data_IF_776528681209
#
_entry.id   IF_776528681209
#
_cell.length_a   1.000
_cell.length_b   1.000
_cell.length_c   1.000
_cell.angle_alpha   90.00
_cell.angle_beta   90.00
_cell.angle_gamma   90.00
#
_symmetry.space_group_name_H-M   'P 1'
#
loop_
_entity.id
_entity.type
_entity.pdbx_description
1 polymer ?
#
# COMPACT_ATOMS: atom_id res chain seq x y z
N UNK A 1 5.04 7.06 -20.62
CA UNK A 1 5.25 9.16 -19.67
C UNK A 1 4.64 8.68 -18.82
N UNK A 2 4.52 8.25 -17.17
CA UNK A 2 4.36 8.77 -15.93
C UNK A 2 3.90 9.62 -15.56
N UNK A 3 2.63 10.27 -15.02
CA UNK A 3 2.64 11.86 -14.79
C UNK A 3 2.93 11.98 -13.96
N UNK A 4 3.86 12.94 -13.96
CA UNK A 4 4.71 13.69 -12.64
C UNK A 4 3.62 13.66 -11.44
N UNK A 5 4.77 13.31 -10.28
CA UNK A 5 4.39 12.82 -8.86
C UNK A 5 3.58 13.62 -7.73
N UNK A 6 3.30 15.16 -8.74
CA UNK A 6 2.83 16.12 -7.74
C UNK A 6 1.48 16.63 -7.19
N UNK A 7 0.80 15.21 -7.12
CA UNK A 7 -0.52 14.87 -6.53
C UNK A 7 -0.50 14.30 -5.10
N UNK A 8 0.45 13.50 -5.07
CA UNK A 8 0.51 12.89 -3.65
C UNK A 8 1.31 13.63 -2.13
N UNK A 9 2.27 15.12 -3.18
CA UNK A 9 2.78 15.65 -2.05
C UNK A 9 2.05 17.27 -1.55
N UNK A 10 1.45 17.32 -2.60
CA UNK A 10 0.22 18.53 -2.22
C UNK A 10 0.48 18.68 -0.73
N UNK A 11 0.68 20.05 -0.60
CA UNK A 11 1.05 20.37 1.15
C UNK A 11 -0.45 20.40 2.35
N UNK A 12 -1.57 20.13 1.08
CA UNK A 12 -2.90 20.68 2.01
C UNK A 12 -3.10 18.93 2.58
N UNK A 13 -2.54 17.74 1.70
CA UNK A 13 -2.89 16.50 2.34
C UNK A 13 -1.97 15.95 3.70
N UNK A 14 -1.03 16.85 4.06
CA UNK A 14 -0.20 16.58 5.25
C UNK A 14 -0.41 17.63 6.48
N UNK A 15 -1.10 18.48 6.18
CA UNK A 15 -2.03 19.45 7.75
C UNK A 15 -0.29 20.37 7.43
N UNK A 16 0.49 20.59 6.70
CA UNK A 16 1.46 21.68 6.86
C UNK A 16 0.82 23.12 6.62
N UNK A 17 0.71 23.73 6.85
CA UNK A 17 0.87 25.68 7.16
C UNK A 17 1.72 25.91 6.86
N UNK A 18 2.72 26.61 5.74
CA UNK A 18 3.90 27.73 5.45
C UNK A 18 5.21 26.31 5.08
N UNK A 19 6.18 26.98 4.95
CA UNK A 19 7.30 26.27 4.31
C UNK A 19 8.28 25.46 5.47
N UNK A 20 8.08 24.24 5.86
CA UNK A 20 8.47 23.37 6.53
C UNK A 20 9.78 22.61 5.99
N UNK A 21 10.43 22.71 6.91
CA UNK A 21 11.60 21.82 6.29
C UNK A 21 12.11 20.37 6.68
N UNK A 22 10.42 20.25 7.35
CA UNK A 22 10.09 18.84 7.67
C UNK A 22 8.87 18.04 8.04
N UNK A 23 8.37 17.17 7.79
CA UNK A 23 7.18 16.84 7.59
C UNK A 23 7.16 15.31 8.60
N UNK A 24 5.72 15.38 9.07
CA UNK A 24 5.40 14.45 10.47
C UNK A 24 5.08 12.82 9.45
N UNK A 25 5.27 12.11 8.95
CA UNK A 25 4.49 10.92 8.45
C UNK A 25 4.71 9.80 9.32
N UNK A 26 4.58 9.71 10.33
CA UNK A 26 4.60 8.82 11.15
C UNK A 26 3.71 7.30 10.99
N UNK A 27 2.55 7.49 10.77
CA UNK A 27 1.69 6.35 9.88
C UNK A 27 2.09 5.75 8.44
N UNK A 28 2.18 6.84 7.95
CA UNK A 28 3.03 6.22 6.54
C UNK A 28 4.04 5.78 6.56
N UNK A 29 4.85 5.63 7.46
CA UNK A 29 6.38 5.33 7.58
C UNK A 29 5.74 3.75 8.09
N UNK A 30 4.53 3.29 8.44
CA UNK A 30 4.56 1.88 9.46
C UNK A 30 4.05 1.45 8.14
N UNK A 31 2.95 2.78 7.13
CA UNK A 31 2.50 1.63 6.07
C UNK A 31 3.19 1.46 4.68
N UNK A 32 4.51 2.06 4.68
CA UNK A 32 5.22 1.94 3.72
C UNK A 32 6.85 2.39 4.47
N UNK A 33 7.78 1.83 5.22
CA UNK A 33 8.79 2.13 5.39
C UNK A 33 10.16 2.78 4.36
N UNK A 34 9.80 2.13 3.30
CA UNK A 34 10.53 2.70 1.60
C UNK A 34 9.74 3.66 1.59
N UNK A 35 8.70 4.71 2.08
CA UNK A 35 8.07 5.54 1.64
C UNK A 35 9.07 7.01 1.22
N UNK A 36 9.99 7.81 1.90
CA UNK A 36 11.11 8.74 1.54
C UNK A 36 11.61 8.43 0.50
N UNK A 37 12.24 6.67 0.03
CA UNK A 37 13.13 6.30 -0.98
C UNK A 37 12.51 6.25 -2.30
N UNK A 38 11.01 5.85 -2.34
CA UNK A 38 9.92 6.04 -3.35
C UNK A 38 9.72 7.72 -3.62
N UNK A 39 9.65 8.37 -2.68
CA UNK A 39 9.19 9.86 -3.19
C UNK A 39 10.34 10.28 -3.51
N UNK A 40 11.65 10.20 -3.05
CA UNK A 40 12.49 10.86 -3.47
C UNK A 40 13.09 10.01 -4.93
N UNK A 41 13.17 9.09 -5.32
CA UNK A 41 13.11 8.48 -6.66
C UNK A 41 12.10 8.61 -7.73
N UNK A 42 10.76 9.95 -7.35
CA UNK A 42 9.77 9.90 -8.66
C UNK A 42 9.30 8.74 -8.23
N UNK A 43 9.40 7.69 -7.98
CA UNK A 43 7.88 6.89 -7.88
C UNK A 43 7.04 6.52 -6.74
N UNK A 44 6.24 8.08 -6.42
CA UNK A 44 5.06 8.43 -5.35
C UNK A 44 3.94 7.45 -5.83
N UNK A 45 3.90 7.07 -7.27
CA UNK A 45 2.75 6.05 -7.45
C UNK A 45 3.02 4.22 -6.74
N UNK A 46 3.90 4.11 -6.32
CA UNK A 46 4.84 2.81 -5.56
C UNK A 46 4.29 3.08 -4.27
N UNK A 47 3.94 4.06 -3.62
CA UNK A 47 3.97 4.49 -2.19
C UNK A 47 2.40 3.98 -1.64
N UNK A 48 2.62 2.87 -0.65
CA UNK A 48 1.21 2.15 -0.10
C UNK A 48 0.69 3.47 1.15
N UNK A 49 -0.24 3.89 0.69
CA UNK A 49 -1.01 5.18 1.13
C UNK A 49 -1.33 4.28 2.78
N UNK A 50 -1.24 5.22 3.58
CA UNK A 50 -2.55 4.98 5.28
C UNK A 50 -3.26 5.12 5.33
N UNK A 51 -4.85 3.88 4.96
CA UNK A 51 -5.91 4.76 4.92
C UNK A 51 -7.17 4.77 6.31
N UNK A 52 -5.88 5.39 7.34
CA UNK A 52 -6.30 5.59 8.58
C UNK A 52 -7.14 4.43 9.34
N UNK A 53 -6.90 3.04 9.03
CA UNK A 53 -8.20 2.21 9.68
C UNK A 53 -7.54 2.19 11.58
N UNK A 54 -6.53 2.96 12.30
CA UNK A 54 -5.72 3.00 13.50
C UNK A 54 -5.95 2.09 14.17
N UNK A 55 -5.44 1.00 12.88
CA UNK A 55 -5.50 -0.66 13.73
C UNK A 55 -4.11 -0.80 14.37
N UNK A 56 -3.22 -0.21 13.81
CA UNK A 56 -1.45 0.65 14.38
C UNK A 56 -1.68 1.14 15.55
N UNK A 57 -2.84 2.20 15.96
CA UNK A 57 -3.00 2.70 17.13
C UNK A 57 -3.70 2.03 18.33
N UNK A 58 -4.71 1.06 17.57
CA UNK A 58 -5.42 -0.01 18.63
C UNK A 58 -4.12 -1.29 19.66
N UNK A 59 -2.92 -1.08 18.78
CA UNK A 59 -1.92 -2.62 19.13
C UNK A 59 -1.27 -1.31 20.09
N UNK A 60 -0.59 -0.20 19.80
CA UNK A 60 0.07 0.04 20.97
C UNK A 60 -0.59 0.34 22.77
N UNK A 61 -1.70 0.01 22.46
CA UNK A 61 -2.67 -0.04 23.94
C UNK A 61 -2.53 -1.49 24.15
N UNK A 62 -1.93 -2.89 23.77
CA UNK A 62 -2.14 -4.12 24.29
C UNK A 62 -0.51 -4.30 23.80
N UNK A 63 -0.07 -5.52 24.42
CA UNK A 63 1.15 -5.99 24.62
C UNK A 63 1.64 -6.87 23.72
N UNK A 64 0.72 -6.78 22.34
CA UNK A 64 0.74 -7.29 20.86
C UNK A 64 1.77 -6.55 19.84
N UNK A 65 2.28 -7.15 19.39
CA UNK A 65 3.14 -6.40 18.39
C UNK A 65 2.59 -5.32 17.43
N UNK A 66 2.61 -4.18 17.04
CA UNK A 66 2.01 -3.21 16.36
C UNK A 66 1.83 -4.12 14.92
N UNK A 67 0.53 -3.96 14.51
CA UNK A 67 -0.14 -4.34 13.23
C UNK A 67 -0.47 -3.19 12.37
N UNK A 68 -0.62 -3.50 10.91
CA UNK A 68 -1.14 -2.18 9.70
C UNK A 68 -1.73 -3.53 8.88
N UNK A 69 -2.99 -2.76 8.95
CA UNK A 69 -4.12 -3.53 7.87
C UNK A 69 -3.20 -3.92 6.08
N UNK A 70 -2.35 -2.59 6.21
CA UNK A 70 -2.11 -2.15 4.70
C UNK A 70 -0.57 -2.29 3.96
N UNK A 71 0.17 -3.01 5.75
CA UNK A 71 1.54 -3.87 5.43
C UNK A 71 1.51 -4.95 5.83
N UNK A 72 0.90 -5.71 5.77
CA UNK A 72 1.56 -7.07 6.01
C UNK A 72 3.38 -7.55 6.42
N UNK A 73 4.01 -6.49 5.81
CA UNK A 73 5.55 -7.21 6.04
C UNK A 73 5.84 -6.43 7.29
N UNK A 74 5.16 -5.51 8.31
CA UNK A 74 5.42 -5.00 9.12
C UNK A 74 6.34 -6.25 10.11
N UNK A 75 7.09 -4.99 10.91
CA UNK A 75 7.62 -5.85 11.81
C UNK A 75 8.79 -7.47 11.56
N UNK A 76 8.51 -7.44 10.07
CA UNK A 76 9.45 -8.64 9.87
C UNK A 76 10.69 -7.88 9.25
N UNK A 77 11.91 -8.83 8.82
CA UNK A 77 12.94 -8.86 7.98
C UNK A 77 12.90 -8.43 6.58
N UNK A 78 12.11 -8.37 6.01
CA UNK A 78 11.64 -7.72 4.75
C UNK A 78 10.87 -6.79 4.51
N UNK A 79 10.31 -5.94 5.66
CA UNK A 79 9.65 -4.49 5.72
C UNK A 79 10.65 -3.68 4.70
N UNK A 80 11.43 -3.69 4.61
CA UNK A 80 12.18 -2.33 4.73
C UNK A 80 11.94 -1.94 3.02
N UNK A 81 11.73 -3.13 1.90
CA UNK A 81 11.42 -2.10 0.58
C UNK A 81 10.02 -2.33 0.48
N UNK A 82 9.70 -3.26 1.21
CA UNK A 82 8.02 -3.95 0.80
C UNK A 82 7.49 -4.75 -0.67
N UNK A 83 8.76 -5.31 -1.28
CA UNK A 83 9.03 -5.76 -2.64
C UNK A 83 9.34 -7.09 -1.86
N UNK A 84 8.18 -8.19 -1.99
CA UNK A 84 8.75 -9.59 -2.03
C UNK A 84 9.89 -10.00 -3.24
N UNK A 85 11.26 -10.85 -1.92
CA UNK A 85 11.95 -11.13 -2.78
C UNK A 85 11.65 -12.32 -3.38
N UNK A 86 12.71 -12.29 -5.05
CA UNK A 86 12.30 -13.39 -5.65
C UNK A 86 12.07 -14.85 -5.12
N UNK A 87 11.08 -15.76 -5.72
CA UNK A 87 11.26 -17.40 -5.05
C UNK A 87 12.48 -17.71 -5.89
N UNK A 88 13.02 -18.94 -5.49
CA UNK A 88 13.80 -20.04 -5.62
C UNK A 88 13.22 -20.95 -6.79
N UNK A 89 11.90 -20.72 -7.21
CA UNK A 89 11.37 -21.55 -8.33
C UNK A 89 10.33 -20.65 -9.26
N UNK A 90 10.30 -20.77 -10.62
CA UNK A 90 9.34 -20.51 -11.29
C UNK A 90 8.20 -21.31 -11.28
N UNK A 91 6.89 -20.77 -10.79
CA UNK A 91 5.21 -21.19 -10.99
C UNK A 91 4.79 -20.80 -11.80
N UNK A 92 3.34 -21.47 -12.31
CA UNK A 92 2.43 -20.82 -12.89
C UNK A 92 0.82 -20.51 -11.87
N UNK A 93 0.60 -19.25 -11.26
CA UNK A 93 -0.44 -19.04 -9.84
C UNK A 93 -1.31 -18.65 -10.88
N UNK A 94 -2.63 -19.13 -10.70
CA UNK A 94 -3.86 -18.60 -10.39
C UNK A 94 -4.49 -18.18 -9.78
N UNK A 95 -5.29 -16.97 -9.45
CA UNK A 95 -5.62 -15.86 -8.60
C UNK A 95 -7.10 -16.02 -8.89
N UNK A 96 -7.94 -16.30 -8.32
CA UNK A 96 -9.58 -15.96 -7.96
C UNK A 96 -10.22 -15.38 -7.31
N UNK A 97 -10.45 -14.20 -7.98
CA UNK A 97 -11.25 -13.34 -6.83
C UNK A 97 -10.36 -11.64 -7.22
N UNK A 98 -10.74 -10.41 -8.31
CA UNK A 98 -10.43 -9.05 -8.46
C UNK A 98 -10.89 -8.36 -7.13
N UNK A 99 -11.00 -8.76 -5.66
CA UNK A 99 -10.87 -7.64 -4.44
C UNK A 99 -9.37 -7.75 -4.59
N UNK A 100 -9.48 -6.56 -3.38
CA UNK A 100 -7.84 -6.56 -2.21
C UNK A 100 -7.39 -7.87 -2.23
N UNK A 101 -7.49 -8.83 -1.18
CA UNK A 101 -6.43 -9.75 -1.24
C UNK A 101 -6.12 -10.41 -2.11
N UNK A 102 -6.96 -10.61 -3.39
CA UNK A 102 -6.69 -11.35 -4.66
C UNK A 102 -5.31 -10.51 -5.25
N UNK A 103 -5.63 -8.96 -5.56
CA UNK A 103 -5.07 -8.09 -6.18
C UNK A 103 -3.93 -8.26 -5.43
N UNK A 104 -3.19 -8.40 -3.72
CA UNK A 104 -2.77 -8.18 -3.12
C UNK A 104 -1.47 -9.53 -3.52
N UNK A 105 -2.47 -10.94 -2.92
CA UNK A 105 -1.93 -12.30 -3.89
C UNK A 105 -1.46 -11.98 -4.97
N UNK A 106 -1.84 -11.78 -6.01
CA UNK A 106 -1.71 -11.49 -7.60
C UNK A 106 -0.26 -10.87 -7.52
N UNK A 107 0.19 -9.63 -6.79
CA UNK A 107 0.62 -8.23 -6.84
C UNK A 107 1.77 -9.26 -6.49
N UNK A 108 2.14 -10.09 -5.41
CA UNK A 108 2.97 -10.49 -4.54
C UNK A 108 3.72 -11.65 -4.76
N UNK A 109 2.63 -12.40 -5.56
CA UNK A 109 3.24 -13.57 -6.75
C UNK A 109 3.96 -13.39 -8.36
N UNK A 110 3.34 -12.50 -8.70
CA UNK A 110 3.87 -11.88 -9.78
C UNK A 110 5.93 -11.15 -8.74
N UNK A 111 5.57 -10.11 -8.45
CA UNK A 111 6.89 -10.08 -7.74
C UNK A 111 8.25 -10.98 -7.50
N UNK A 112 7.38 -11.93 -6.96
CA UNK A 112 8.34 -13.08 -6.91
C UNK A 112 8.67 -13.87 -8.19
N UNK A 113 8.51 -13.26 -9.10
CA UNK A 113 8.89 -14.14 -10.46
C UNK A 113 7.82 -14.90 -10.95
N UNK A 114 6.44 -15.18 -10.77
CA UNK A 114 5.68 -16.34 -11.30
C UNK A 114 4.90 -15.63 -11.81
N UNK A 115 4.72 -16.50 -12.87
CA UNK A 115 3.13 -16.33 -13.54
C UNK A 115 2.19 -16.33 -13.36
N UNK A 116 1.13 -15.03 -13.28
CA UNK A 116 0.25 -14.90 -12.82
C UNK A 116 -0.71 -14.78 -13.26
N UNK A 117 -2.19 -15.62 -13.46
CA UNK A 117 -3.06 -15.35 -14.19
C UNK A 117 -4.74 -14.67 -12.97
N UNK A 118 -5.02 -13.63 -13.00
CA UNK A 118 -6.21 -13.64 -12.75
C UNK A 118 -7.33 -13.52 -12.86
N UNK A 119 -8.53 -14.25 -12.13
CA UNK A 119 -9.63 -14.39 -12.45
C UNK A 119 -10.67 -13.81 -11.36
N UNK A 120 -11.56 -12.85 -11.93
CA UNK A 120 -12.69 -11.99 -11.44
C UNK A 120 -14.02 -12.29 -12.06
N UNK A 121 -14.75 -12.69 -11.03
CA UNK A 121 -16.27 -12.59 -11.91
C UNK A 121 -17.05 -10.86 -12.37
N UNK A 122 -16.39 -10.09 -11.93
CA UNK A 122 -16.58 -8.82 -12.29
C UNK A 122 -15.74 -8.17 -12.90
N UNK A 123 -16.16 -7.17 -14.25
CA UNK A 123 -15.51 -6.50 -15.20
C UNK A 123 -14.87 -5.54 -14.70
N UNK A 124 -14.96 -5.08 -12.81
CA UNK A 124 -13.46 -4.07 -12.23
C UNK A 124 -12.60 -4.65 -11.34
N UNK A 125 -11.86 -4.71 -11.28
CA UNK A 125 -11.06 -4.65 -9.81
C UNK A 125 -10.97 -4.02 -8.51
N UNK A 126 -10.82 -4.40 -7.49
CA UNK A 126 -11.32 -3.95 -6.29
C UNK A 126 -12.16 -4.29 -5.79
N UNK A 127 -12.85 -5.09 -6.08
CA UNK A 127 -14.07 -6.04 -5.11
C UNK A 127 -14.92 -4.50 -4.15
N UNK A 128 -15.14 -4.90 -3.16
CA UNK A 128 -15.72 -3.79 -2.17
C UNK A 128 -14.79 -3.18 -1.29
N UNK A 129 -13.47 -2.85 -2.27
CA UNK A 129 -12.92 -1.10 -1.97
C UNK A 129 -13.40 -0.39 -3.10
N UNK A 130 -13.91 -0.50 -4.19
CA UNK A 130 -14.38 0.45 -4.96
C UNK A 130 -15.69 0.77 -4.39
N UNK A 131 -16.50 0.08 -3.72
CA UNK A 131 -17.97 0.47 -2.97
C UNK A 131 -17.54 1.51 -1.67
N UNK A 132 -16.67 1.08 -1.15
CA UNK A 132 -16.39 1.97 -0.10
C UNK A 132 -15.58 3.62 -0.38
N UNK A 133 -14.74 3.06 -1.75
CA UNK A 133 -14.54 4.47 -2.29
C UNK A 133 -15.29 5.81 -2.56
N UNK A 134 -16.32 5.12 -3.07
CA UNK A 134 -17.52 5.51 -3.55
C UNK A 134 -18.55 6.71 -2.47
N UNK A 135 -17.95 6.48 -1.29
CA UNK A 135 -18.75 6.86 -0.09
C UNK A 135 -18.20 8.44 0.12
N UNK A 136 -18.85 8.84 0.53
CA UNK A 136 -19.08 10.73 0.54
C UNK A 136 -17.73 10.19 1.83
N UNK A 137 -16.46 11.06 1.86
CA UNK A 137 -15.15 10.96 2.99
C UNK A 137 -14.29 10.26 2.37
N UNK A 138 -14.39 9.33 1.79
CA UNK A 138 -14.08 7.95 0.90
C UNK A 138 -12.66 8.33 -0.18
N UNK A 139 -12.70 9.72 -0.27
CA UNK A 139 -12.07 10.24 -2.03
C UNK A 139 -10.66 9.76 -2.02
N UNK A 140 -9.70 9.51 -0.83
CA UNK A 140 -8.75 8.92 -1.03
C UNK A 140 -8.11 7.83 -0.81
N UNK A 141 -9.25 7.02 -1.41
CA UNK A 141 -9.51 5.58 -1.43
C UNK A 141 -9.47 5.01 -2.61
N UNK A 142 -9.62 5.82 -3.70
CA UNK A 142 -9.74 6.41 -5.48
C UNK A 142 -8.21 5.53 -5.95
#
# INVERSE_FOLDING_TARGET
>A
MAPPAQGLLAPSRVGVHGAADAYRIGRAMITDPAWTKKALSGRGYAIRPCVSCNTCWGSVATPSAIACDNNPALATPREIDGVPALSGGFRRVVVVGGGVAGLEAAWVASARGHEVTLFSASGTLGGRACLAAALPGAEGLA
#
